data_IF_472870643794
#
_entry.id   IF_472870643794
#
_cell.length_a   1.000
_cell.length_b   1.000
_cell.length_c   1.000
_cell.angle_alpha   90.00
_cell.angle_beta   90.00
_cell.angle_gamma   90.00
#
_symmetry.space_group_name_H-M   'P 1'
#
loop_
_entity.id
_entity.type
_entity.pdbx_description
1 polymer ?
#
# COMPACT_ATOMS: atom_id res chain seq x y z
N UNK A 1 -11.53 -6.22 -14.21
CA UNK A 1 -11.98 -5.79 -14.93
C UNK A 1 -12.34 -4.46 -15.32
N UNK A 2 -13.32 -3.72 -14.29
CA UNK A 2 -13.94 -2.36 -14.51
C UNK A 2 -12.79 -1.41 -14.42
N UNK A 3 -11.99 -1.48 -13.61
CA UNK A 3 -10.88 -0.60 -13.49
C UNK A 3 -9.99 -0.16 -14.93
N UNK A 4 -9.45 -1.63 -15.29
CA UNK A 4 -8.79 -1.34 -16.23
C UNK A 4 -9.37 -1.39 -17.48
N UNK A 5 -10.33 -1.16 -18.02
CA UNK A 5 -11.50 -0.56 -19.00
C UNK A 5 -11.03 0.68 -19.05
N UNK A 6 -11.67 1.38 -18.05
CA UNK A 6 -11.87 2.81 -17.42
C UNK A 6 -10.61 3.59 -17.78
N UNK A 7 -9.41 3.00 -17.18
CA UNK A 7 -8.12 3.67 -17.38
C UNK A 7 -8.13 3.35 -19.04
N UNK A 8 -8.12 1.92 -19.49
CA UNK A 8 -7.83 2.06 -20.97
C UNK A 8 -8.70 3.28 -21.82
N UNK A 9 -9.87 3.52 -21.35
CA UNK A 9 -10.91 4.40 -22.20
C UNK A 9 -10.54 5.64 -22.03
N UNK A 10 -9.76 6.23 -20.53
CA UNK A 10 -9.41 7.64 -20.62
C UNK A 10 -8.27 7.53 -21.45
N UNK A 11 -6.84 6.83 -21.62
CA UNK A 11 -5.82 6.39 -22.18
C UNK A 11 -6.21 6.82 -23.32
N UNK A 12 -7.00 6.18 -23.82
CA UNK A 12 -7.10 6.55 -25.79
C UNK A 12 -7.61 8.03 -26.09
N UNK A 13 -7.30 8.99 -25.00
CA UNK A 13 -7.71 10.49 -25.79
C UNK A 13 -6.08 11.10 -25.40
N UNK A 14 -5.15 11.08 -25.99
CA UNK A 14 -3.70 11.37 -25.74
C UNK A 14 -3.38 12.55 -24.71
N UNK A 15 -4.91 13.78 -24.75
CA UNK A 15 -4.50 14.57 -23.66
C UNK A 15 -4.74 14.48 -22.22
N UNK A 16 -5.62 13.30 -21.96
CA UNK A 16 -5.52 12.43 -20.84
C UNK A 16 -3.99 12.15 -20.23
N UNK A 17 -3.65 11.61 -20.87
CA UNK A 17 -2.08 11.24 -20.38
C UNK A 17 -1.61 11.59 -19.11
N UNK A 18 -1.35 12.88 -19.18
CA UNK A 18 -0.83 13.68 -18.34
C UNK A 18 -1.39 13.65 -16.68
N UNK A 19 -2.74 13.74 -17.01
CA UNK A 19 -4.39 13.80 -15.65
C UNK A 19 -4.29 12.52 -15.15
N UNK A 20 -4.00 11.42 -16.02
CA UNK A 20 -4.28 9.92 -15.68
C UNK A 20 -3.05 9.38 -14.67
N UNK A 21 -2.02 10.10 -15.17
CA UNK A 21 -0.31 9.72 -14.16
C UNK A 21 -0.80 10.96 -13.06
N UNK A 22 -1.06 11.98 -12.97
CA UNK A 22 -1.18 12.56 -12.13
C UNK A 22 -2.00 12.39 -11.02
N UNK A 23 -2.90 11.99 -11.61
CA UNK A 23 -4.56 10.81 -10.84
C UNK A 23 -3.94 9.96 -9.78
N UNK A 24 -3.49 9.11 -11.03
CA UNK A 24 -2.37 7.42 -10.21
C UNK A 24 -1.56 7.86 -9.44
N UNK A 25 -0.57 8.86 -9.86
CA UNK A 25 0.34 9.28 -8.39
C UNK A 25 -0.47 9.56 -7.34
N UNK A 26 -1.41 10.48 -7.22
CA UNK A 26 -1.64 10.88 -5.80
C UNK A 26 -2.65 9.86 -5.09
N UNK A 27 -3.69 8.75 -5.68
CA UNK A 27 -4.08 7.95 -5.91
C UNK A 27 -3.45 6.92 -4.74
N UNK A 28 -1.93 6.54 -5.65
CA UNK A 28 -1.05 5.76 -4.97
C UNK A 28 -0.39 6.10 -3.62
N UNK A 29 -0.33 7.83 -3.68
CA UNK A 29 0.41 8.00 -2.48
C UNK A 29 -0.66 8.14 -1.30
N UNK A 30 -1.86 8.41 -1.27
CA UNK A 30 -2.70 8.22 -0.30
C UNK A 30 -3.20 6.89 -0.12
N UNK A 31 -2.88 5.67 -0.80
CA UNK A 31 -3.39 4.33 -0.49
C UNK A 31 -2.40 3.87 0.20
N UNK A 32 -1.44 4.15 -0.20
CA UNK A 32 0.08 3.89 0.53
C UNK A 32 0.12 4.56 2.33
N UNK A 33 -0.69 5.27 2.10
CA UNK A 33 -0.09 6.29 3.41
C UNK A 33 -1.16 5.74 5.10
N UNK A 34 -2.74 5.15 3.87
CA UNK A 34 -3.72 4.90 4.91
C UNK A 34 -3.70 3.24 4.99
N UNK A 35 -3.31 3.00 3.93
CA UNK A 35 -3.97 0.90 3.93
C UNK A 35 -2.51 0.51 4.50
N UNK A 36 -1.02 1.11 3.95
CA UNK A 36 -0.32 0.30 4.62
C UNK A 36 0.22 0.97 6.19
N UNK A 37 -0.46 1.57 6.69
CA UNK A 37 -0.56 1.39 8.16
C UNK A 37 -1.45 0.72 8.84
N UNK A 38 -3.02 0.65 8.29
CA UNK A 38 -3.91 -0.67 9.13
C UNK A 38 -3.89 -1.79 7.96
N UNK A 39 -3.31 -2.43 7.15
CA UNK A 39 -3.14 -3.40 6.92
C UNK A 39 -1.81 -3.93 7.65
N UNK A 40 -0.93 -2.85 7.37
CA UNK A 40 0.33 -4.10 8.20
C UNK A 40 -0.09 -3.76 9.51
N UNK A 41 -0.98 -3.08 10.22
CA UNK A 41 -0.24 -2.91 11.77
C UNK A 41 -1.90 -4.59 11.93
N UNK A 42 -2.87 -4.68 11.34
CA UNK A 42 -3.60 -5.65 11.05
C UNK A 42 -3.15 -7.07 11.16
N UNK A 43 -2.29 -7.19 10.51
CA UNK A 43 -1.53 -8.50 9.68
C UNK A 43 -0.08 -8.37 10.85
N UNK A 44 0.44 -7.80 11.32
CA UNK A 44 1.49 -8.24 12.21
C UNK A 44 1.34 -7.54 13.51
N UNK A 45 0.38 -6.79 14.34
CA UNK A 45 -0.10 -6.40 15.40
C UNK A 45 -1.40 -6.88 16.07
N UNK A 46 -2.41 -6.97 15.04
CA UNK A 46 -3.66 -7.62 15.10
C UNK A 46 -3.59 -9.22 15.01
N UNK A 47 -2.70 -9.77 14.08
CA UNK A 47 -2.63 -11.11 14.27
C UNK A 47 -1.95 -12.15 15.47
N UNK A 48 -2.71 -13.08 15.85
CA UNK A 48 -1.76 -14.27 16.64
C UNK A 48 -0.38 -14.92 15.70
N UNK A 49 -0.66 -15.36 14.53
CA UNK A 49 -0.21 -16.45 13.77
C UNK A 49 -0.01 -15.52 12.69
N UNK A 50 1.77 -15.30 12.02
CA UNK A 50 2.27 -14.34 11.05
C UNK A 50 2.38 -15.32 9.72
N UNK A 51 2.21 -15.73 8.94
CA UNK A 51 2.62 -15.99 7.88
C UNK A 51 3.67 -15.17 7.10
N UNK A 52 4.30 -14.44 6.89
CA UNK A 52 5.16 -13.38 6.26
C UNK A 52 5.17 -12.08 6.58
N UNK A 53 5.64 -11.67 7.07
CA UNK A 53 6.15 -9.77 7.34
C UNK A 53 5.20 -8.94 6.10
N UNK A 54 4.55 -7.97 6.83
CA UNK A 54 4.09 -6.96 5.43
C UNK A 54 5.16 -6.24 4.75
N UNK A 55 6.20 -6.35 4.71
CA UNK A 55 6.95 -5.48 3.95
C UNK A 55 7.63 -5.76 2.82
N UNK A 56 7.84 -7.80 2.89
CA UNK A 56 7.82 -8.59 1.65
C UNK A 56 6.63 -8.95 1.13
N UNK A 57 5.86 -8.88 1.19
CA UNK A 57 3.95 -9.05 1.09
C UNK A 57 3.72 -7.79 0.14
N UNK A 58 4.25 -6.64 0.95
CA UNK A 58 3.65 -5.20 0.12
C UNK A 58 4.98 -5.41 -1.26
N UNK A 59 5.88 -5.65 -1.36
CA UNK A 59 6.80 -6.05 -2.70
C UNK A 59 5.70 -6.53 -3.21
N UNK A 60 5.75 -7.90 -2.99
CA UNK A 60 4.87 -8.79 -3.75
C UNK A 60 3.68 -7.87 -4.25
N UNK A 61 2.89 -7.28 -3.75
CA UNK A 61 1.38 -6.95 -4.23
C UNK A 61 1.11 -5.38 -4.85
N UNK A 62 2.29 -5.00 -4.35
CA UNK A 62 2.63 -3.54 -4.65
C UNK A 62 3.40 -3.46 -5.98
N UNK A 63 4.93 -3.49 -5.96
CA UNK A 63 5.92 -3.87 -6.68
C UNK A 63 5.71 -4.76 -7.74
N UNK A 64 5.21 -5.81 -7.54
CA UNK A 64 5.29 -7.27 -8.74
C UNK A 64 4.04 -7.19 -9.15
N UNK A 65 3.20 -7.22 -8.21
CA UNK A 65 1.19 -6.85 -9.12
C UNK A 65 1.08 -5.95 -9.42
N UNK A 66 1.20 -5.08 -8.84
CA UNK A 66 0.11 -3.72 -9.10
C UNK A 66 1.26 -2.69 -10.35
N UNK A 67 2.65 -2.69 -10.22
CA UNK A 67 3.42 -1.79 -10.73
C UNK A 67 3.59 -2.86 -12.03
N UNK A 68 4.21 -3.56 -11.88
CA UNK A 68 4.90 -4.78 -12.75
C UNK A 68 3.41 -5.44 -13.44
N UNK A 69 2.75 -5.85 -13.11
CA UNK A 69 1.28 -6.85 -13.37
C UNK A 69 0.06 -5.83 -13.92
N UNK A 70 0.08 -4.26 -13.53
CA UNK A 70 -1.01 -3.60 -14.15
C UNK A 70 -0.16 -2.52 -14.94
N UNK A 71 0.39 -1.66 -14.14
CA UNK A 71 0.75 -0.16 -14.36
C UNK A 71 2.22 -0.27 -15.76
N UNK A 72 2.87 -1.47 -15.54
CA UNK A 72 4.06 -1.32 -16.19
C UNK A 72 3.28 -2.10 -18.17
N UNK A 73 2.64 -2.97 -18.15
CA UNK A 73 1.49 -3.66 -18.99
C UNK A 73 0.80 -2.05 -19.72
N UNK A 74 0.75 -1.42 -19.26
CA UNK A 74 -0.17 0.54 -19.75
C UNK A 74 0.89 1.25 -20.14
N UNK A 75 2.43 0.63 -20.26
CA UNK A 75 3.13 1.85 -20.26
C UNK A 75 2.88 2.11 -21.92
N UNK A 76 2.63 0.89 -22.79
CA UNK A 76 3.25 1.47 -24.22
C UNK A 76 1.69 2.84 -24.55
N UNK A 77 0.77 2.79 -23.87
CA UNK A 77 -0.26 4.26 -23.57
C UNK A 77 0.19 5.43 -22.93
N UNK A 78 1.83 5.49 -22.45
CA UNK A 78 1.50 6.06 -21.76
C UNK A 78 1.49 6.32 -20.18
N UNK A 79 1.37 5.63 -19.60
CA UNK A 79 1.34 5.43 -18.14
C UNK A 79 2.48 5.41 -17.50
N UNK A 80 2.69 5.72 -16.52
CA UNK A 80 4.28 5.53 -15.93
C UNK A 80 4.11 5.13 -14.33
N UNK A 81 4.88 4.08 -13.82
CA UNK A 81 5.21 4.06 -12.27
C UNK A 81 4.70 5.18 -11.72
N UNK A 82 4.17 4.97 -10.36
CA UNK A 82 4.58 6.17 -9.57
C UNK A 82 5.65 7.12 -9.05
N UNK A 83 5.86 8.13 -9.01
CA UNK A 83 7.13 8.89 -9.24
C UNK A 83 7.69 8.55 -7.44
N UNK A 84 7.04 8.49 -6.58
CA UNK A 84 7.06 8.31 -5.37
C UNK A 84 6.92 6.85 -4.77
N UNK A 85 6.94 5.61 -5.82
CA UNK A 85 7.13 4.52 -5.56
C UNK A 85 8.01 4.05 -4.47
N UNK A 86 9.65 4.21 -5.14
CA UNK A 86 10.39 4.17 -4.13
C UNK A 86 10.00 4.85 -2.66
N UNK A 87 10.16 6.09 -2.61
CA UNK A 87 9.69 6.72 -1.34
C UNK A 87 8.60 5.78 -0.13
N UNK A 88 7.98 5.14 -1.03
CA UNK A 88 6.36 4.24 -0.19
C UNK A 88 6.99 3.35 -0.07
N UNK A 89 8.34 2.39 -0.63
CA UNK A 89 8.47 0.95 -0.54
C UNK A 89 10.11 1.43 1.05
N UNK A 90 10.21 2.46 0.78
CA UNK A 90 11.40 2.98 1.92
C UNK A 90 10.31 3.18 3.56
N UNK A 91 9.05 3.73 3.12
CA UNK A 91 8.19 4.52 4.36
C UNK A 91 7.52 2.89 4.91
N UNK A 92 7.18 1.93 3.95
CA UNK A 92 6.50 0.91 4.25
C UNK A 92 7.57 -0.17 5.41
N UNK A 93 8.78 -0.05 5.56
CA UNK A 93 9.72 -0.84 6.58
C UNK A 93 9.35 0.20 7.79
N UNK A 94 8.27 0.65 8.10
CA UNK A 94 8.16 1.41 9.42
C UNK A 94 7.21 1.99 10.09
N UNK A 95 6.53 2.43 8.50
CA UNK A 95 4.72 3.15 9.12
C UNK A 95 3.98 2.25 10.10
N UNK A 96 3.48 0.76 9.51
CA UNK A 96 2.71 0.10 10.17
C UNK A 96 3.33 -0.22 11.89
N UNK A 97 4.54 -0.07 12.23
CA UNK A 97 5.26 -0.75 13.50
C UNK A 97 5.08 1.01 14.23
N UNK A 98 5.26 2.14 13.47
CA UNK A 98 4.86 3.86 14.29
C UNK A 98 3.55 3.63 14.35
N UNK A 99 2.85 3.22 13.30
CA UNK A 99 0.91 3.67 14.12
C UNK A 99 0.76 2.70 15.10
N UNK A 100 0.99 1.15 15.20
CA UNK A 100 1.59 -0.31 15.95
C UNK A 100 1.25 0.81 17.59
N UNK A 101 2.76 1.23 17.53
CA UNK A 101 2.94 1.98 18.81
C UNK A 101 1.73 3.16 19.33
N UNK A 102 1.36 3.77 18.32
CA UNK A 102 0.57 5.01 18.85
C UNK A 102 -0.71 4.27 18.74
N UNK A 103 -1.11 3.57 18.20
CA UNK A 103 -2.81 2.55 18.60
C UNK A 103 -2.33 2.15 20.04
N UNK A 104 -1.46 1.36 20.39
CA UNK A 104 -1.05 0.66 21.72
C UNK A 104 -1.33 1.98 22.83
N UNK A 105 -0.61 2.76 22.70
CA UNK A 105 -0.61 4.16 23.41
C UNK A 105 -1.90 4.57 23.90
N UNK A 106 -2.69 4.92 22.66
CA UNK A 106 -4.09 5.46 22.30
C UNK A 106 -4.89 4.26 22.45
N UNK A 107 -4.68 3.35 23.08
CA UNK A 107 -5.77 2.29 23.09
C UNK A 107 -7.21 2.48 24.09
N UNK A 108 -7.06 3.33 24.92
CA UNK A 108 -8.63 3.92 25.47
C UNK A 108 -9.32 4.07 24.34
N UNK A 109 -9.34 4.77 23.24
CA UNK A 109 -9.77 5.29 22.24
C UNK A 109 -10.37 4.60 20.75
N UNK A 110 -9.53 3.61 21.37
CA UNK A 110 -10.20 2.34 19.76
C UNK A 110 -11.31 1.61 20.49
N UNK A 111 -12.22 1.20 19.79
CA UNK A 111 -13.02 0.68 19.61
C UNK A 111 -12.86 -1.16 19.39
N UNK A 112 -11.92 -0.79 19.64
CA UNK A 112 -11.35 -2.56 19.02
C UNK A 112 -10.30 -3.32 20.51
N UNK A 113 -9.68 -4.16 21.07
CA UNK A 113 -9.07 -4.76 21.71
C UNK A 113 -8.02 -4.79 21.14
N UNK A 114 -6.69 -5.15 21.50
CA UNK A 114 -5.11 -5.09 21.02
C UNK A 114 -4.73 -5.98 22.13
N UNK A 115 -4.32 -7.35 22.16
CA UNK A 115 -3.23 -7.37 22.92
C UNK A 115 -1.63 -7.35 23.07
N UNK A 116 -1.11 -7.10 23.73
CA UNK A 116 0.23 -6.95 24.24
C UNK A 116 1.39 -7.67 23.44
N UNK A 117 2.48 -7.56 22.87
CA UNK A 117 3.01 -8.66 21.66
C UNK A 117 3.95 -9.22 22.73
N UNK A 118 4.19 -10.83 22.52
CA UNK A 118 4.62 -11.26 23.41
C UNK A 118 6.21 -11.83 23.09
N UNK A 119 6.68 -12.39 23.83
CA UNK A 119 8.44 -12.79 23.08
C UNK A 119 8.30 -13.85 21.86
N UNK A 120 7.60 -14.73 21.69
CA UNK A 120 7.47 -15.12 20.17
C UNK A 120 7.28 -14.69 19.43
N UNK A 121 6.56 -13.03 19.71
CA UNK A 121 6.51 -12.12 18.85
C UNK A 121 7.45 -11.08 18.06
N UNK A 122 8.82 -11.14 18.80
CA UNK A 122 9.93 -10.82 19.14
C UNK A 122 11.20 -10.93 18.33
N UNK A 123 10.92 -12.41 17.97
CA UNK A 123 12.18 -13.95 17.62
C UNK A 123 11.84 -13.99 15.98
#
# INVERSE_FOLDING_TARGET
ANGYGAVMALLGEPDNVALVNETLERHFWHGHKALDAAIGWASEYGAHDRAWNYKDQWNEWVVDDFIGGFVDRLGEFGLTPPTRLAAAADEVTWTHHTIGQVLSATWPLNFWRSDAMGPKDLE
#
